data_IF_297548610668
#
_entry.id   IF_297548610668
#
_cell.length_a   1.000
_cell.length_b   1.000
_cell.length_c   1.000
_cell.angle_alpha   90.00
_cell.angle_beta   90.00
_cell.angle_gamma   90.00
#
_symmetry.space_group_name_H-M   'P 1'
#
loop_
_entity.id
_entity.type
_entity.pdbx_description
1 polymer ?
#
# COMPACT_ATOMS: atom_id res chain seq x y z
N UNK A 1 -11.96 -7.34 -5.28
CA UNK A 1 -11.66 -6.06 -6.07
C UNK A 1 -10.46 -5.57 -6.60
N UNK A 2 -9.39 -5.75 -6.14
CA UNK A 2 -8.14 -4.98 -6.33
C UNK A 2 -7.44 -6.18 -7.76
N UNK A 3 -7.56 -7.32 -6.86
CA UNK A 3 -7.11 -8.24 -8.14
C UNK A 3 -7.57 -8.54 -9.42
N UNK A 4 -9.01 -8.08 -9.83
CA UNK A 4 -9.70 -7.98 -11.16
C UNK A 4 -9.21 -6.89 -11.42
N UNK A 5 -9.13 -5.79 -10.83
CA UNK A 5 -8.81 -4.13 -11.49
C UNK A 5 -7.03 -4.29 -11.85
N UNK A 6 -6.48 -4.94 -10.94
CA UNK A 6 -5.05 -5.15 -11.65
C UNK A 6 -5.02 -5.96 -13.02
N UNK A 7 -5.69 -6.91 -12.84
CA UNK A 7 -5.66 -7.71 -14.84
C UNK A 7 -6.13 -6.74 -15.50
N UNK A 8 -7.11 -6.24 -15.11
CA UNK A 8 -7.90 -5.15 -16.10
C UNK A 8 -6.84 -4.24 -16.62
N UNK A 9 -5.86 -3.49 -15.59
CA UNK A 9 -4.91 -2.33 -16.18
C UNK A 9 -3.98 -2.79 -17.32
N UNK A 10 -3.87 -4.41 -16.47
CA UNK A 10 -2.96 -4.72 -17.43
C UNK A 10 -3.28 -5.25 -18.75
N UNK A 11 -4.70 -5.86 -19.21
CA UNK A 11 -5.00 -5.83 -20.66
C UNK A 11 -5.14 -4.74 -21.29
N UNK A 12 -5.24 -3.76 -20.18
CA UNK A 12 -5.33 -1.75 -20.78
C UNK A 12 -4.00 -1.07 -21.55
N UNK A 13 -2.81 -2.22 -21.47
CA UNK A 13 -1.52 -1.93 -21.64
C UNK A 13 -0.61 -0.88 -20.61
N UNK A 14 -1.64 -0.64 -19.10
CA UNK A 14 -0.53 0.51 -18.07
C UNK A 14 0.67 -0.48 -17.74
N UNK A 15 1.51 0.32 -17.80
CA UNK A 15 3.09 0.36 -17.39
C UNK A 15 3.34 0.34 -16.01
N UNK A 16 4.30 -0.19 -15.36
CA UNK A 16 4.30 -0.51 -13.91
C UNK A 16 3.45 -0.20 -13.22
N UNK A 17 1.98 -1.48 -13.49
CA UNK A 17 1.28 -1.74 -12.07
C UNK A 17 1.77 -2.26 -10.86
N UNK A 18 1.45 -1.63 -10.04
CA UNK A 18 1.92 -2.50 -8.72
C UNK A 18 0.87 -2.59 -7.59
N UNK A 19 1.10 -3.38 -6.90
CA UNK A 19 0.15 -3.74 -5.63
C UNK A 19 0.97 -3.53 -4.13
N UNK A 20 0.64 -2.32 -3.65
CA UNK A 20 1.49 -1.63 -2.25
C UNK A 20 0.53 -2.00 -1.03
N UNK A 21 1.16 -2.83 -0.04
CA UNK A 21 0.30 -2.41 1.10
C UNK A 21 1.74 -1.40 2.13
N UNK A 22 0.80 -0.93 3.30
CA UNK A 22 1.83 0.13 3.84
C UNK A 22 1.68 -0.25 5.44
N UNK A 23 2.40 -0.66 6.02
CA UNK A 23 1.81 -0.72 7.68
C UNK A 23 3.13 0.00 8.44
N UNK A 24 2.30 1.08 9.22
CA UNK A 24 2.74 2.27 10.06
C UNK A 24 2.73 1.49 11.93
N UNK A 25 4.06 1.93 12.40
CA UNK A 25 4.25 1.49 13.49
C UNK A 25 4.22 2.78 14.47
N UNK A 26 3.43 3.01 15.43
CA UNK A 26 3.63 3.90 16.17
C UNK A 26 4.65 3.59 17.59
N UNK A 27 5.35 4.75 18.10
CA UNK A 27 6.26 4.14 19.27
C UNK A 27 5.72 5.80 20.22
N UNK A 28 5.72 4.86 21.56
CA UNK A 28 5.79 6.11 22.72
C UNK A 28 6.98 6.00 22.99
N UNK A 29 7.32 7.54 23.28
CA UNK A 29 8.79 8.59 23.53
C UNK A 29 8.29 9.03 25.08
N UNK A 30 9.18 8.05 25.88
CA UNK A 30 9.38 8.77 27.13
C UNK A 30 10.76 8.45 27.73
N UNK A 31 11.65 9.15 28.33
CA UNK A 31 12.62 8.61 28.95
C UNK A 31 12.64 7.60 29.71
N UNK A 32 14.02 6.61 29.43
CA UNK A 32 14.15 5.37 29.63
C UNK A 32 12.57 4.25 29.75
N UNK A 33 11.75 4.75 28.97
CA UNK A 33 10.43 4.19 28.64
C UNK A 33 10.22 3.85 27.05
N UNK A 34 11.50 4.10 26.06
CA UNK A 34 10.50 4.11 24.86
C UNK A 34 10.11 2.43 23.82
N UNK A 35 9.09 2.35 23.80
CA UNK A 35 8.69 1.13 23.20
C UNK A 35 7.37 1.89 22.07
N UNK A 36 7.17 0.79 21.33
CA UNK A 36 5.65 0.77 20.53
C UNK A 36 4.75 0.63 21.13
N UNK A 37 3.25 1.07 20.66
CA UNK A 37 2.44 0.98 21.32
C UNK A 37 2.01 0.00 21.44
N UNK A 38 1.22 -0.64 22.54
CA UNK A 38 0.80 -2.27 22.76
C UNK A 38 -0.20 -2.92 21.97
N UNK A 39 -1.58 -2.00 21.82
CA UNK A 39 -2.43 -2.09 21.01
C UNK A 39 -2.73 -1.28 19.95
N UNK A 40 -1.78 -1.57 19.06
CA UNK A 40 -2.24 -0.52 17.58
C UNK A 40 -3.50 -0.96 16.17
N UNK A 41 -4.14 -0.59 16.13
CA UNK A 41 -4.83 -1.30 14.60
C UNK A 41 -4.24 -1.35 13.76
N UNK A 42 -3.75 -1.79 13.02
CA UNK A 42 -2.77 -2.14 12.55
C UNK A 42 -3.68 -2.79 10.62
N UNK A 43 -4.42 -1.61 10.08
CA UNK A 43 -5.28 -1.40 9.09
C UNK A 43 -4.92 -0.12 7.51
N UNK A 44 -4.00 -0.69 6.77
CA UNK A 44 -4.29 0.92 5.97
C UNK A 44 -4.89 0.68 5.10
N UNK A 45 -5.20 -0.55 4.59
CA UNK A 45 -6.20 -1.08 3.02
C UNK A 45 -4.58 -1.21 1.91
N UNK A 46 -5.04 -1.85 1.10
CA UNK A 46 -4.04 -1.76 -0.21
C UNK A 46 -4.46 -1.18 -1.21
N UNK A 47 -3.07 -0.56 -1.60
CA UNK A 47 -3.21 0.42 -2.78
C UNK A 47 -2.60 -0.33 -4.09
N UNK A 48 -3.75 -0.02 -5.36
CA UNK A 48 -3.47 -0.39 -6.30
C UNK A 48 -3.16 0.74 -7.71
N UNK A 49 -1.74 1.00 -8.13
CA UNK A 49 -0.96 2.09 -8.65
C UNK A 49 -0.23 1.48 -10.13
N UNK A 50 -0.63 2.66 -10.85
CA UNK A 50 -0.10 2.04 -12.39
C UNK A 50 -0.03 3.39 -13.17
N UNK A 51 0.93 3.32 -13.98
CA UNK A 51 1.05 4.29 -15.09
C UNK A 51 0.16 4.30 -16.23
N UNK A 52 -0.67 5.08 -17.05
CA UNK A 52 -1.25 5.24 -18.44
C UNK A 52 -0.35 5.63 -19.24
N UNK A 53 0.19 5.07 -20.44
CA UNK A 53 0.23 5.53 -21.30
C UNK A 53 -0.22 5.14 -22.70
N UNK A 54 -0.19 5.95 -23.64
CA UNK A 54 -0.96 6.22 -25.02
C UNK A 54 -0.01 5.26 -25.84
N UNK A 55 -1.19 4.03 -26.60
CA UNK A 55 -0.52 3.46 -27.15
C UNK A 55 -0.19 4.54 -28.85
N UNK A 56 0.70 4.61 -29.22
CA UNK A 56 1.15 5.14 -30.82
C UNK A 56 1.52 3.99 -32.00
#
# INVERSE_FOLDING_TARGET
PLYSAYHWLKAKHAVQVHVVDAFYRSHQIIQDRSHPIMQQFITGGVILSAIKVEQR
#
